data_IF_107002901140
#
_entry.id   IF_107002901140
#
_cell.length_a   1.000
_cell.length_b   1.000
_cell.length_c   1.000
_cell.angle_alpha   90.00
_cell.angle_beta   90.00
_cell.angle_gamma   90.00
#
_symmetry.space_group_name_H-M   'P 1'
#
loop_
_entity.id
_entity.type
_entity.pdbx_description
1 polymer ?
#
# COMPACT_ATOMS: atom_id res chain seq x y z
N UNK A 1 14.42 -45.28 19.60
CA UNK A 1 14.42 -46.45 18.25
C UNK A 1 12.71 -46.00 17.85
N UNK A 2 13.26 -45.65 16.53
CA UNK A 2 14.02 -45.35 15.38
C UNK A 2 13.67 -44.41 14.65
N UNK A 3 14.95 -43.57 14.18
CA UNK A 3 14.90 -42.97 13.32
C UNK A 3 15.59 -43.44 11.92
N UNK A 4 14.21 -43.19 11.28
CA UNK A 4 14.57 -43.66 9.43
C UNK A 4 14.72 -42.39 8.71
N UNK A 5 15.89 -42.36 8.38
CA UNK A 5 16.27 -41.81 7.21
C UNK A 5 15.30 -41.92 5.68
N UNK A 6 15.01 -40.65 5.21
CA UNK A 6 14.85 -40.66 4.18
C UNK A 6 15.08 -38.96 3.33
N UNK A 7 16.67 -39.05 2.17
CA UNK A 7 16.89 -38.77 1.39
C UNK A 7 15.95 -38.54 0.58
N UNK A 8 15.52 -37.40 -0.55
CA UNK A 8 15.72 -37.40 -1.89
C UNK A 8 15.46 -36.17 -2.46
N UNK A 9 15.95 -35.39 -3.64
CA UNK A 9 17.02 -35.04 -4.34
C UNK A 9 16.07 -34.33 -5.94
N UNK A 10 16.95 -33.25 -5.80
CA UNK A 10 17.03 -31.85 -6.61
C UNK A 10 17.09 -32.59 -8.06
N UNK A 11 16.24 -31.98 -8.99
CA UNK A 11 16.11 -31.79 -10.26
C UNK A 11 16.43 -30.61 -10.78
N UNK A 12 17.22 -30.17 -11.38
CA UNK A 12 17.83 -29.26 -12.26
C UNK A 12 17.47 -29.70 -13.44
N UNK A 13 17.11 -28.59 -14.09
CA UNK A 13 17.11 -28.25 -15.83
C UNK A 13 15.69 -28.15 -16.24
N UNK A 14 15.81 -27.13 -17.30
CA UNK A 14 14.67 -26.77 -18.50
C UNK A 14 14.67 -25.44 -18.89
N UNK A 15 14.60 -24.48 -19.14
CA UNK A 15 15.34 -24.70 -20.36
C UNK A 15 14.21 -24.05 -21.48
N UNK A 16 14.38 -22.71 -22.13
CA UNK A 16 13.88 -22.17 -23.30
C UNK A 16 12.25 -21.04 -23.31
N UNK A 17 12.02 -20.20 -23.77
CA UNK A 17 12.45 -19.32 -24.76
C UNK A 17 11.74 -18.29 -25.14
N UNK A 18 12.37 -16.54 -25.64
CA UNK A 18 11.82 -15.75 -25.82
C UNK A 18 10.81 -16.56 -27.42
N UNK A 19 9.51 -15.52 -27.23
CA UNK A 19 8.41 -15.63 -28.41
C UNK A 19 8.22 -13.88 -28.53
N UNK A 20 8.82 -13.58 -29.61
CA UNK A 20 8.49 -12.38 -30.26
C UNK A 20 6.92 -12.77 -31.32
N UNK A 21 5.88 -12.01 -31.30
CA UNK A 21 4.86 -12.37 -32.04
C UNK A 21 4.90 -10.55 -33.05
N UNK A 22 4.99 -10.61 -34.30
CA UNK A 22 4.37 -9.67 -35.16
C UNK A 22 3.64 -10.47 -35.72
N UNK A 23 2.21 -9.98 -36.08
CA UNK A 23 1.60 -9.64 -37.38
C UNK A 23 0.03 -9.05 -37.09
N UNK A 24 -0.45 -7.57 -37.09
CA UNK A 24 -0.48 -6.59 -38.11
C UNK A 24 -2.61 -7.48 -38.07
N UNK A 25 -3.47 -6.92 -37.65
CA UNK A 25 -4.22 -6.36 -38.96
C UNK A 25 -4.79 -5.21 -38.81
N UNK A 26 -5.13 -4.22 -39.80
CA UNK A 26 -5.60 -3.19 -39.67
C UNK A 26 -7.18 -3.48 -39.47
N UNK A 27 -8.00 -2.10 -38.66
CA UNK A 27 -8.93 -1.36 -38.90
C UNK A 27 -8.96 -0.05 -38.78
N UNK A 28 -8.83 0.50 -40.25
CA UNK A 28 -9.25 1.90 -39.93
C UNK A 28 -11.18 2.47 -39.99
N UNK A 29 -10.78 3.29 -38.91
CA UNK A 29 -12.05 3.95 -38.57
C UNK A 29 -11.91 5.65 -38.14
N UNK A 30 -12.90 6.27 -38.64
CA UNK A 30 -12.84 7.18 -39.47
C UNK A 30 -12.60 8.51 -37.59
N UNK A 31 -11.52 9.79 -38.37
CA UNK A 31 -11.27 11.08 -37.50
C UNK A 31 -12.27 11.37 -36.79
N UNK A 32 -12.89 10.64 -35.36
CA UNK A 32 -13.47 11.17 -34.22
C UNK A 32 -12.68 12.92 -33.43
N UNK A 33 -13.91 14.18 -34.70
CA UNK A 33 -13.16 15.11 -34.04
C UNK A 33 -12.96 15.18 -32.98
N UNK A 34 -11.75 16.25 -32.49
CA UNK A 34 -11.21 16.32 -31.82
C UNK A 34 -11.50 17.57 -30.92
N UNK A 35 -12.37 16.69 -29.93
CA UNK A 35 -12.97 17.33 -28.66
C UNK A 35 -11.73 17.52 -27.47
N UNK A 36 -10.83 19.05 -27.73
CA UNK A 36 -10.08 19.91 -26.96
C UNK A 36 -10.05 19.28 -25.54
N UNK A 37 -9.82 18.03 -25.52
CA UNK A 37 -9.28 17.58 -23.67
C UNK A 37 -8.49 18.52 -23.62
N UNK A 38 -8.95 19.63 -22.81
CA UNK A 38 -8.65 20.41 -21.81
C UNK A 38 -7.27 19.66 -21.03
N UNK A 39 -6.37 19.21 -21.57
CA UNK A 39 -4.82 19.39 -21.00
C UNK A 39 -5.05 20.02 -19.47
N UNK A 40 -5.61 19.62 -18.41
CA UNK A 40 -5.71 20.27 -16.42
C UNK A 40 -4.12 20.91 -16.84
N UNK A 41 -3.77 22.07 -16.51
CA UNK A 41 -2.70 22.56 -16.27
C UNK A 41 -1.76 21.60 -15.12
N UNK A 42 -0.83 21.16 -15.51
CA UNK A 42 -0.47 20.33 -15.08
C UNK A 42 -0.05 20.46 -13.22
N UNK A 43 -0.87 19.70 -12.62
CA UNK A 43 -0.92 20.57 -10.92
C UNK A 43 0.38 20.17 -10.19
N UNK A 44 1.29 19.25 -10.78
CA UNK A 44 2.45 19.38 -10.22
C UNK A 44 3.57 20.78 -10.51
N UNK A 45 2.90 21.20 -11.25
CA UNK A 45 3.78 23.01 -11.66
C UNK A 45 3.25 23.57 -10.53
N UNK A 46 2.43 23.65 -10.22
CA UNK A 46 1.89 24.37 -9.19
C UNK A 46 2.63 23.53 -7.87
N UNK A 47 2.64 22.85 -7.49
CA UNK A 47 3.39 21.99 -5.98
C UNK A 47 4.69 22.75 -6.06
N UNK A 48 5.14 22.54 -7.55
CA UNK A 48 6.77 22.36 -7.57
C UNK A 48 7.43 23.44 -6.42
N UNK A 49 6.99 24.53 -6.57
CA UNK A 49 7.78 25.60 -5.63
C UNK A 49 7.39 25.19 -4.06
N UNK A 50 6.63 24.75 -3.55
CA UNK A 50 6.52 23.68 -2.08
C UNK A 50 7.95 22.88 -2.34
N UNK A 51 7.84 22.08 -3.34
CA UNK A 51 8.61 20.74 -3.30
C UNK A 51 10.15 21.67 -3.13
N UNK A 52 10.66 22.69 -3.41
CA UNK A 52 11.58 23.68 -3.67
C UNK A 52 12.17 24.80 -2.48
N UNK A 53 10.87 24.68 -1.48
CA UNK A 53 11.12 25.32 -0.19
C UNK A 53 11.97 25.05 0.48
N UNK A 54 12.89 25.97 1.09
CA UNK A 54 14.12 25.06 1.93
C UNK A 54 13.73 24.02 3.41
N UNK A 55 12.33 24.93 3.87
CA UNK A 55 11.45 24.42 4.76
C UNK A 55 11.65 22.94 4.22
N UNK A 56 10.98 22.54 3.47
CA UNK A 56 10.15 21.37 3.18
C UNK A 56 12.06 20.37 2.67
N UNK A 57 13.10 20.82 1.73
CA UNK A 57 13.57 20.23 1.53
C UNK A 57 15.08 19.76 2.97
N UNK A 58 15.27 20.91 3.95
CA UNK A 58 15.27 20.56 5.24
C UNK A 58 14.68 19.10 5.75
N UNK A 59 13.51 19.37 5.90
CA UNK A 59 12.73 17.97 6.54
C UNK A 59 12.65 16.63 6.15
N UNK A 60 12.82 16.52 4.10
CA UNK A 60 12.82 15.82 3.43
C UNK A 60 14.46 15.02 3.84
N UNK A 61 15.51 15.93 3.66
CA UNK A 61 16.74 15.76 3.86
C UNK A 61 16.82 15.23 6.00
N UNK A 62 16.30 15.32 6.83
CA UNK A 62 16.16 14.58 7.82
C UNK A 62 15.70 13.60 7.55
N UNK A 63 14.48 13.31 6.58
CA UNK A 63 13.95 11.99 6.46
C UNK A 63 14.27 11.00 5.86
N UNK A 64 15.48 11.53 5.30
CA UNK A 64 16.64 11.14 4.27
C UNK A 64 17.82 10.55 4.82
N UNK A 65 18.16 11.08 5.57
CA UNK A 65 19.57 10.83 6.26
C UNK A 65 19.33 10.13 7.89
N UNK A 66 18.15 9.94 8.28
CA UNK A 66 18.17 9.50 9.14
C UNK A 66 18.37 7.87 9.55
N UNK A 67 19.00 7.45 8.32
CA UNK A 67 19.67 6.32 9.02
C UNK A 67 21.51 6.22 9.04
N UNK A 68 21.95 7.49 9.42
CA UNK A 68 22.93 7.58 9.36
C UNK A 68 23.73 8.74 10.78
N UNK A 69 22.51 8.93 11.21
CA UNK A 69 22.38 9.82 12.71
C UNK A 69 21.08 9.47 13.94
N UNK A 70 21.90 9.23 14.82
CA UNK A 70 21.02 9.07 15.40
C UNK A 70 19.56 9.33 16.23
N UNK A 71 19.38 10.52 15.57
CA UNK A 71 18.20 11.08 15.54
C UNK A 71 18.33 13.05 15.04
N UNK A 72 17.65 13.05 14.31
CA UNK A 72 17.33 14.14 13.31
C UNK A 72 15.76 14.66 13.54
N UNK A 73 15.92 15.48 14.56
CA UNK A 73 14.38 16.12 14.72
C UNK A 73 14.30 17.53 14.00
N UNK A 74 13.06 17.30 13.09
CA UNK A 74 13.13 18.41 12.12
C UNK A 74 11.28 19.01 12.55
N UNK A 75 11.02 19.87 13.13
CA UNK A 75 9.62 20.89 13.24
C UNK A 75 9.22 21.97 11.91
N UNK A 76 8.39 21.52 11.63
CA UNK A 76 7.85 22.41 10.45
C UNK A 76 6.30 22.88 11.77
N UNK A 77 6.21 24.15 11.40
CA UNK A 77 5.31 24.51 11.82
C UNK A 77 4.43 25.63 10.96
N UNK A 78 3.91 26.25 11.26
CA UNK A 78 2.74 27.14 10.56
C UNK A 78 1.84 26.15 8.98
N UNK A 79 1.81 24.64 9.47
CA UNK A 79 1.08 24.10 8.09
C UNK A 79 0.00 23.81 8.85
N UNK A 80 -1.11 23.91 7.07
CA UNK A 80 -2.45 23.78 7.72
C UNK A 80 -2.76 21.79 7.22
N UNK A 81 -3.85 21.92 8.13
CA UNK A 81 -3.86 20.43 7.92
C UNK A 81 -4.07 19.60 6.07
N UNK A 82 -4.28 20.69 5.14
CA UNK A 82 -3.94 19.69 4.16
C UNK A 82 -2.53 20.15 3.61
N UNK A 83 -1.65 21.30 4.27
CA UNK A 83 0.19 21.65 4.36
C UNK A 83 0.33 20.43 4.76
N UNK A 84 -0.19 19.83 5.69
CA UNK A 84 0.43 18.40 6.66
C UNK A 84 0.72 17.67 5.27
N UNK A 85 -0.41 16.95 5.07
CA UNK A 85 -0.79 16.04 4.19
C UNK A 85 -0.17 15.81 2.58
N UNK A 86 0.21 17.30 1.88
CA UNK A 86 1.19 17.86 1.05
C UNK A 86 2.38 17.45 1.43
N UNK A 87 3.26 17.36 2.75
CA UNK A 87 4.49 17.37 3.05
C UNK A 87 4.61 16.00 3.16
N UNK A 88 3.52 15.13 3.86
CA UNK A 88 3.64 13.75 3.78
C UNK A 88 4.03 13.13 2.47
N UNK A 89 2.87 13.77 1.48
CA UNK A 89 2.86 13.13 0.21
C UNK A 89 4.42 13.42 -0.39
N UNK A 90 4.67 14.76 -0.47
CA UNK A 90 5.86 15.03 -1.19
C UNK A 90 7.04 14.48 -0.72
N UNK A 91 7.34 14.09 1.06
CA UNK A 91 8.23 13.03 1.52
C UNK A 91 8.47 12.19 0.69
N UNK A 92 6.97 11.13 0.53
CA UNK A 92 6.97 10.18 -0.41
C UNK A 92 6.98 9.86 -1.08
N UNK A 93 7.04 10.94 -2.59
CA UNK A 93 7.38 10.98 -3.90
C UNK A 93 8.98 10.90 -3.62
N UNK A 94 9.36 11.77 -2.97
CA UNK A 94 10.99 12.62 -3.37
C UNK A 94 11.62 11.22 -2.90
N UNK A 95 11.32 10.40 -1.95
CA UNK A 95 12.02 9.23 -1.32
C UNK A 95 11.73 8.08 -2.34
N UNK A 96 10.96 7.90 -3.06
CA UNK A 96 10.66 7.22 -4.17
C UNK A 96 11.11 7.86 -5.45
N UNK A 97 11.50 8.84 -5.97
CA UNK A 97 12.13 9.45 -7.04
C UNK A 97 13.46 9.23 -6.57
N UNK A 98 14.13 9.06 -5.26
CA UNK A 98 15.62 8.97 -5.15
C UNK A 98 16.23 7.55 -5.32
N UNK A 99 14.87 6.36 -5.05
CA UNK A 99 14.79 4.84 -4.94
C UNK A 99 15.03 4.23 -3.28
N UNK A 100 14.62 5.22 -2.61
CA UNK A 100 15.25 4.50 -1.22
C UNK A 100 14.03 3.97 -0.81
N UNK A 101 13.99 2.40 -0.77
CA UNK A 101 12.85 2.08 -0.28
C UNK A 101 12.34 1.55 1.33
N UNK A 102 12.48 3.29 1.71
CA UNK A 102 12.23 3.79 2.96
C UNK A 102 10.53 3.49 3.34
N UNK A 103 9.87 3.30 4.10
CA UNK A 103 8.67 3.35 4.35
C UNK A 103 8.52 4.50 5.26
N UNK A 104 7.32 5.29 4.80
CA UNK A 104 7.29 6.77 5.66
C UNK A 104 5.77 6.31 6.85
N UNK A 105 6.63 6.58 8.22
CA UNK A 105 5.45 6.58 9.00
C UNK A 105 4.75 7.69 9.75
N UNK A 106 4.08 7.95 9.99
CA UNK A 106 2.80 9.36 10.18
C UNK A 106 2.70 8.87 11.71
N UNK A 107 2.71 9.76 12.43
CA UNK A 107 1.68 9.97 13.60
C UNK A 107 0.78 10.44 13.85
N UNK A 108 -0.61 9.96 14.21
CA UNK A 108 -2.03 10.93 14.35
C UNK A 108 -2.30 10.98 15.74
N UNK A 109 -2.63 11.77 16.28
CA UNK A 109 -3.61 11.68 17.81
C UNK A 109 -4.81 10.18 18.04
N UNK A 110 -5.23 10.26 16.39
CA UNK A 110 -6.58 9.26 16.47
C UNK A 110 -7.01 9.05 14.90
N UNK A 111 -7.87 8.09 15.03
CA UNK A 111 -8.44 7.25 13.97
C UNK A 111 -8.91 8.46 13.21
N UNK A 112 -9.67 9.27 13.20
CA UNK A 112 -10.21 10.00 12.30
C UNK A 112 -9.11 11.33 11.46
N UNK A 113 -8.32 11.41 12.23
CA UNK A 113 -7.27 12.23 11.79
C UNK A 113 -6.34 11.44 10.92
N UNK A 114 -6.24 9.95 11.00
CA UNK A 114 -5.21 9.35 10.66
C UNK A 114 -5.89 9.17 8.69
N UNK A 115 -7.35 8.87 9.03
CA UNK A 115 -8.10 8.77 7.76
C UNK A 115 -8.35 9.66 6.72
N UNK A 116 -8.64 10.78 7.46
CA UNK A 116 -8.51 12.54 6.99
C UNK A 116 -6.99 12.82 6.26
N UNK A 117 -6.21 12.96 7.03
CA UNK A 117 -4.66 13.01 6.46
C UNK A 117 -4.40 12.02 5.32
N UNK A 118 -4.89 10.47 5.55
CA UNK A 118 -4.45 9.46 4.55
C UNK A 118 -5.11 10.03 3.29
N UNK A 119 -6.33 10.38 2.93
CA UNK A 119 -7.49 10.78 1.83
C UNK A 119 -7.14 11.84 1.39
N UNK A 120 -6.21 12.98 2.18
CA UNK A 120 -5.80 14.29 1.59
C UNK A 120 -4.25 13.59 0.39
N UNK A 121 -3.65 13.13 0.99
CA UNK A 121 -2.12 12.80 1.44
C UNK A 121 -2.38 11.72 -0.16
N UNK A 122 -2.98 10.91 -0.02
CA UNK A 122 -3.07 10.48 -1.78
C UNK A 122 -3.59 11.09 -2.88
N UNK A 123 -4.70 12.00 -2.52
CA UNK A 123 -5.13 12.59 -3.31
C UNK A 123 -3.45 13.93 -4.09
N UNK A 124 -3.29 14.54 -3.39
CA UNK A 124 -1.74 15.01 -3.48
C UNK A 124 -0.55 14.38 -4.58
N UNK A 125 -0.81 12.99 -3.51
CA UNK A 125 0.36 11.76 -4.54
C UNK A 125 0.42 11.56 -5.48
N UNK A 126 -1.32 11.46 -6.08
CA UNK A 126 -1.96 10.89 -7.34
C UNK A 126 -1.76 12.05 -8.12
N UNK A 127 -1.75 13.71 -7.83
CA UNK A 127 -1.04 14.79 -8.42
C UNK A 127 0.15 15.17 -8.27
N UNK A 128 1.54 14.26 -7.43
CA UNK A 128 2.70 14.08 -8.05
C UNK A 128 3.19 12.71 -8.68
N UNK A 129 2.44 11.97 -9.09
CA UNK A 129 2.66 11.04 -9.75
C UNK A 129 1.91 10.91 -11.31
N UNK A 130 0.74 11.63 -11.39
CA UNK A 130 0.35 11.20 -12.65
C UNK A 130 0.18 12.53 -13.47
N UNK A 131 1.72 13.58 -13.05
CA UNK A 131 2.81 14.10 -13.84
C UNK A 131 3.91 13.29 -14.06
N UNK A 132 4.28 12.31 -13.46
CA UNK A 132 5.42 11.26 -14.10
C UNK A 132 5.34 10.15 -14.93
N UNK A 133 3.75 10.04 -15.38
CA UNK A 133 3.70 8.79 -16.36
C UNK A 133 3.56 9.36 -17.69
N UNK A 134 4.03 10.46 -17.67
CA UNK A 134 4.69 10.81 -19.49
C UNK A 134 5.00 10.32 -20.20
N UNK A 135 6.10 9.29 -19.75
CA UNK A 135 7.35 8.02 -20.38
C UNK A 135 7.42 6.89 -20.08
N UNK A 136 6.24 6.35 -19.85
CA UNK A 136 6.35 4.91 -19.38
C UNK A 136 4.89 4.05 -20.07
N UNK A 137 5.45 2.92 -20.81
CA UNK A 137 4.41 2.86 -21.70
C UNK A 137 3.04 2.27 -20.53
N UNK A 138 1.42 2.23 -21.00
CA UNK A 138 0.36 1.95 -20.26
C UNK A 138 0.52 0.99 -20.18
N UNK A 139 0.02 0.19 -18.51
CA UNK A 139 0.18 -1.22 -18.20
C UNK A 139 -1.11 -1.05 -18.45
N UNK A 140 -1.85 -2.25 -18.51
CA UNK A 140 -3.19 -2.84 -19.15
C UNK A 140 -4.45 -2.68 -17.92
N UNK A 141 -5.35 -2.26 -18.32
CA UNK A 141 -6.89 -1.78 -17.69
C UNK A 141 -6.93 -3.09 -17.70
N UNK A 142 -7.80 -3.90 -15.95
CA UNK A 142 -8.11 -4.75 -15.41
C UNK A 142 -9.69 -4.77 -16.28
N UNK A 143 -9.67 -6.01 -16.46
CA UNK A 143 -11.54 -6.18 -17.15
C UNK A 143 -12.04 -6.43 -15.81
N UNK A 144 -13.36 -6.23 -16.16
CA UNK A 144 -14.57 -5.99 -15.48
C UNK A 144 -15.26 -7.37 -14.79
N UNK A 145 -15.15 -7.32 -13.20
CA UNK A 145 -16.38 -8.63 -12.70
C UNK A 145 -15.40 -8.93 -11.26
N UNK A 146 -16.33 -8.07 -9.93
CA UNK A 146 -16.15 -8.73 -9.12
C UNK A 146 -16.97 -7.50 -8.14
N UNK A 147 -17.44 -8.04 -6.76
CA UNK A 147 -18.51 -7.04 -6.51
C UNK A 147 -17.47 -5.84 -5.82
N UNK A 148 -17.87 -4.43 -5.51
CA UNK A 148 -16.79 -2.94 -5.18
C UNK A 148 -16.94 -3.03 -3.86
N UNK A 149 -16.09 -3.49 -3.33
CA UNK A 149 -15.57 -2.42 -2.10
C UNK A 149 -15.14 -1.39 -2.37
N UNK A 150 -15.63 -0.49 -2.74
CA UNK A 150 -14.93 0.80 -2.44
C UNK A 150 -13.12 1.32 -3.28
N UNK A 151 -13.24 0.72 -4.96
CA UNK A 151 -12.12 1.78 -5.18
C UNK A 151 -12.40 2.44 -5.38
N UNK A 152 -12.19 3.48 -5.05
CA UNK A 152 -11.51 5.18 -5.11
C UNK A 152 -10.39 5.00 -5.42
N UNK A 153 -9.60 4.98 -7.17
CA UNK A 153 -8.42 5.62 -7.51
C UNK A 153 -6.89 5.21 -7.47
N UNK A 154 -6.53 3.89 -8.41
CA UNK A 154 -5.26 4.53 -8.65
C UNK A 154 -3.94 3.71 -7.51
N UNK A 155 -3.81 3.98 -6.21
CA UNK A 155 -2.87 3.69 -5.75
C UNK A 155 -3.67 3.50 -3.67
N UNK A 156 -4.26 2.48 -4.03
CA UNK A 156 -4.73 2.04 -2.41
C UNK A 156 -3.97 1.33 -1.70
N UNK A 157 -2.71 0.58 -2.08
CA UNK A 157 -1.92 -0.29 -1.36
C UNK A 157 -0.43 0.30 -0.74
N UNK A 158 0.01 1.53 -1.29
CA UNK A 158 1.34 2.43 -1.37
C UNK A 158 0.58 3.28 0.28
N UNK A 159 -0.51 3.78 0.60
CA UNK A 159 -0.80 4.47 1.35
C UNK A 159 -2.25 4.16 2.53
N UNK A 160 -1.55 3.18 3.42
CA UNK A 160 -2.45 2.73 4.32
C UNK A 160 -2.52 3.49 5.52
N UNK A 161 -3.80 3.15 6.04
CA UNK A 161 -3.83 3.19 7.72
C UNK A 161 -3.70 2.15 8.83
N UNK A 162 -3.64 2.12 9.75
CA UNK A 162 -3.58 1.12 10.88
C UNK A 162 -4.14 1.70 12.03
N UNK A 163 -5.52 1.57 11.93
CA UNK A 163 -6.46 1.85 13.19
C UNK A 163 -6.85 1.62 14.39
N UNK A 164 -6.58 2.26 15.68
CA UNK A 164 -6.14 2.04 16.74
C UNK A 164 -7.84 1.06 17.28
N UNK A 165 -7.41 0.40 18.43
CA UNK A 165 -8.94 -0.38 18.91
C UNK A 165 -9.64 0.75 18.82
N UNK A 166 -11.15 0.38 18.70
CA UNK A 166 -12.02 0.63 19.28
C UNK A 166 -12.52 0.28 21.24
N UNK A 167 -11.60 -0.16 22.01
CA UNK A 167 -11.63 -0.86 23.06
C UNK A 167 -10.92 -0.81 24.06
N UNK A 168 -10.64 -0.17 25.48
CA UNK A 168 -9.80 0.24 25.94
C UNK A 168 -9.38 -1.16 27.02
N UNK A 169 -7.89 -1.48 26.95
CA UNK A 169 -7.22 -2.46 27.82
C UNK A 169 -8.27 -2.94 28.60
N UNK A 170 -8.80 -3.97 29.03
CA UNK A 170 -9.05 -4.28 30.05
C UNK A 170 -10.47 -4.50 30.16
N UNK A 171 -11.63 -3.78 28.85
CA UNK A 171 -12.64 -3.47 29.11
C UNK A 171 -13.97 -4.90 29.00
N UNK A 172 -13.17 -5.82 28.68
CA UNK A 172 -13.74 -7.14 28.40
C UNK A 172 -14.67 -7.23 27.74
N UNK A 173 -14.53 -5.92 26.70
CA UNK A 173 -15.36 -6.54 25.24
C UNK A 173 -14.42 -6.90 23.91
N UNK A 174 -14.94 -7.51 22.81
CA UNK A 174 -14.39 -7.18 22.05
C UNK A 174 -14.13 -6.23 20.96
N UNK A 175 -12.92 -6.17 19.85
CA UNK A 175 -13.41 -5.44 19.47
C UNK A 175 -14.16 -5.20 18.12
N UNK A 176 -14.53 -4.03 17.41
CA UNK A 176 -15.81 -4.38 16.07
C UNK A 176 -14.67 -5.08 14.88
N UNK A 177 -15.51 -5.96 14.57
CA UNK A 177 -14.68 -6.77 13.20
C UNK A 177 -14.21 -6.44 12.10
N UNK A 178 -14.96 -5.09 11.64
CA UNK A 178 -14.60 -4.03 10.86
C UNK A 178 -12.97 -3.28 11.25
N UNK A 179 -12.78 -3.10 11.76
CA UNK A 179 -11.58 -2.75 12.69
C UNK A 179 -10.50 -3.77 12.80
N UNK A 180 -10.75 -5.15 13.18
CA UNK A 180 -9.66 -6.64 13.21
C UNK A 180 -9.45 -6.49 12.10
N UNK A 181 -10.44 -6.46 10.62
CA UNK A 181 -10.10 -6.87 9.30
C UNK A 181 -9.18 -5.66 8.50
N UNK A 182 -9.52 -4.49 9.03
CA UNK A 182 -8.56 -3.39 8.53
C UNK A 182 -7.70 -3.28 8.88
N UNK A 183 -7.11 -4.32 10.27
CA UNK A 183 -6.06 -3.99 10.77
C UNK A 183 -4.93 -5.35 10.45
N UNK A 184 -5.63 -6.41 10.20
CA UNK A 184 -5.48 -7.91 9.61
C UNK A 184 -4.81 -7.18 8.23
N UNK A 185 -5.52 -6.35 7.43
CA UNK A 185 -5.04 -6.64 5.60
C UNK A 185 -3.47 -5.25 6.33
N UNK A 186 -3.65 -4.36 7.28
CA UNK A 186 -3.21 -2.88 7.02
C UNK A 186 -1.97 -3.86 7.53
N UNK A 187 -1.86 -4.52 8.56
CA UNK A 187 -0.63 -5.42 8.89
C UNK A 187 0.34 -6.81 8.22
N UNK A 188 -1.19 -7.20 7.17
CA UNK A 188 -0.34 -7.89 6.41
C UNK A 188 0.25 -7.44 5.33
N UNK A 189 -0.30 -5.69 4.73
CA UNK A 189 0.63 -5.64 3.53
C UNK A 189 2.24 -4.74 4.41
N UNK A 190 1.84 -4.57 5.47
CA UNK A 190 3.12 -4.26 5.77
C UNK A 190 4.18 -4.88 6.16
N UNK A 191 3.53 -6.85 6.58
CA UNK A 191 4.60 -7.85 6.33
C UNK A 191 4.85 -8.20 5.24
N UNK A 192 4.25 -7.37 3.98
CA UNK A 192 4.92 -8.33 2.75
C UNK A 192 5.80 -7.05 2.04
N UNK A 193 5.35 -5.69 2.76
CA UNK A 193 6.24 -4.52 2.55
C UNK A 193 6.11 -3.87 1.19
N UNK A 194 4.78 -3.96 1.06
CA UNK A 194 3.68 -3.50 0.11
C UNK A 194 3.33 -1.60 0.50
N UNK A 195 3.53 -1.63 1.81
CA UNK A 195 3.58 -0.15 2.28
C UNK A 195 4.10 0.68 2.14
N UNK A 196 4.03 1.74 1.36
CA UNK A 196 5.03 2.95 1.19
C UNK A 196 4.84 4.40 2.73
N UNK A 197 3.09 4.11 2.79
CA UNK A 197 3.30 5.61 4.03
C UNK A 197 2.49 4.99 5.01
N UNK A 198 2.24 4.84 6.24
CA UNK A 198 2.03 4.26 7.22
C UNK A 198 1.21 5.52 8.12
N UNK A 199 0.10 5.75 8.08
CA UNK A 199 -0.72 6.26 8.93
C UNK A 199 -1.41 5.49 10.27
N UNK A 200 -0.27 5.99 11.51
CA UNK A 200 -0.71 4.88 12.94
C UNK A 200 -1.40 6.09 13.80
N UNK A 201 -2.40 5.80 14.32
CA UNK A 201 -2.59 7.13 15.76
C UNK A 201 -1.86 6.74 16.64
N UNK A 202 -1.56 7.43 17.76
CA UNK A 202 -0.67 6.80 18.68
C UNK A 202 -0.71 5.65 19.16
N UNK A 203 -2.11 5.40 19.79
CA UNK A 203 -2.69 3.97 20.24
C UNK A 203 -2.67 3.19 19.82
N UNK A 204 -2.42 2.94 18.32
CA UNK A 204 -2.04 1.62 17.84
C UNK A 204 -0.29 1.70 17.55
N UNK A 205 -0.01 2.44 17.40
CA UNK A 205 1.84 2.30 17.74
C UNK A 205 2.58 1.82 18.68
N UNK A 206 1.61 2.32 20.44
CA UNK A 206 1.97 1.43 21.36
C UNK A 206 1.65 0.45 21.61
N UNK A 207 0.76 -0.23 20.47
CA UNK A 207 0.44 -1.80 20.65
C UNK A 207 1.60 -2.26 20.79
N UNK A 208 1.40 -3.81 21.45
CA UNK A 208 2.70 -4.88 21.04
C UNK A 208 2.01 -5.78 19.84
N UNK A 209 3.18 -5.73 19.08
CA UNK A 209 3.26 -7.07 17.92
C UNK A 209 3.63 -7.74 17.78
N UNK A 210 3.13 -8.36 17.15
CA UNK A 210 3.84 -10.20 16.49
C UNK A 210 4.80 -9.65 15.86
N UNK A 211 6.30 -10.73 15.70
CA UNK A 211 7.27 -10.70 14.35
C UNK A 211 6.12 -11.00 12.97
N UNK A 212 6.95 -10.53 11.95
CA UNK A 212 6.27 -10.39 10.56
C UNK A 212 6.34 -11.61 10.18
N UNK A 213 7.01 -12.63 10.55
CA UNK A 213 5.95 -13.82 10.03
C UNK A 213 4.88 -14.53 10.34
N UNK A 214 4.46 -14.21 11.21
CA UNK A 214 3.03 -14.63 11.79
C UNK A 214 2.43 -14.08 11.40
N UNK A 215 2.11 -12.48 10.98
CA UNK A 215 1.28 -11.93 10.02
C UNK A 215 1.24 -12.32 8.47
N UNK A 216 2.48 -12.46 8.37
CA UNK A 216 2.49 -13.04 6.88
C UNK A 216 2.06 -14.34 6.37
N UNK A 217 1.81 -15.64 7.57
CA UNK A 217 0.90 -17.08 7.84
C UNK A 217 -0.33 -16.97 7.46
N UNK A 218 -1.17 -15.60 8.40
CA UNK A 218 -1.94 -15.74 8.28
C UNK A 218 -3.19 -15.40 6.55
N UNK A 219 -2.66 -15.72 6.15
CA UNK A 219 -2.84 -15.12 4.89
C UNK A 219 -2.88 -16.33 3.69
N UNK A 220 -3.82 -16.69 2.67
CA UNK A 220 -3.81 -17.15 1.26
C UNK A 220 -4.24 -16.76 0.70
N UNK A 221 -3.69 -16.83 -0.35
CA UNK A 221 -3.49 -15.87 -1.92
C UNK A 221 -3.96 -17.15 -2.70
N UNK A 222 -5.24 -17.09 -2.99
CA UNK A 222 -6.25 -17.61 -4.16
C UNK A 222 -6.59 -17.08 -5.63
N UNK A 223 -6.31 -17.33 -6.55
CA UNK A 223 -5.97 -17.47 -7.84
C UNK A 223 -7.08 -18.20 -8.61
N UNK A 224 -7.29 -17.61 -9.77
CA UNK A 224 -8.65 -18.69 -10.70
C UNK A 224 -7.51 -19.62 -11.47
N UNK A 225 -8.69 -20.78 -11.26
CA UNK A 225 -7.48 -22.24 -11.35
C UNK A 225 -6.38 -22.83 -10.30
N UNK A 226 -6.13 -22.32 -8.96
CA UNK A 226 -5.17 -22.90 -8.05
C UNK A 226 -6.09 -23.73 -7.86
N UNK A 227 -5.54 -25.18 -7.50
CA UNK A 227 -5.81 -26.50 -7.13
C UNK A 227 -5.39 -26.62 -5.16
N UNK A 228 -6.19 -26.60 -4.87
CA UNK A 228 -6.18 -26.34 -3.26
C UNK A 228 -7.38 -27.58 -3.37
N UNK A 229 -6.31 -28.33 -1.84
CA UNK A 229 -7.15 -29.30 -1.09
C UNK A 229 -8.60 -28.60 -0.10
N UNK A 230 -9.69 -29.02 -0.59
CA UNK A 230 -10.93 -28.12 0.16
C UNK A 230 -10.53 -28.81 2.05
N UNK A 231 -9.88 -29.62 2.21
CA UNK A 231 -9.88 -29.87 3.72
C UNK A 231 -8.76 -28.59 4.25
N UNK A 232 -7.51 -29.12 3.26
CA UNK A 232 -6.58 -28.27 4.08
C UNK A 232 -7.09 -26.61 4.37
N UNK A 233 -7.58 -26.00 3.27
CA UNK A 233 -8.11 -24.94 3.27
C UNK A 233 -8.88 -24.96 4.74
N UNK A 234 -9.79 -25.58 5.23
CA UNK A 234 -11.06 -25.13 6.13
C UNK A 234 -10.03 -25.75 7.41
N UNK A 235 -9.29 -26.61 7.42
CA UNK A 235 -8.11 -26.51 8.33
C UNK A 235 -7.43 -25.08 8.94
N UNK A 236 -6.69 -24.66 7.58
CA UNK A 236 -6.15 -23.58 7.29
C UNK A 236 -7.14 -22.05 8.29
N UNK A 237 -8.56 -22.10 7.33
CA UNK A 237 -9.43 -21.43 8.39
C UNK A 237 -9.61 -21.23 9.68
N UNK A 238 -10.24 -23.02 9.80
CA UNK A 238 -10.21 -22.75 11.56
C UNK A 238 -8.59 -22.57 12.36
N UNK A 239 -8.01 -22.54 11.83
CA UNK A 239 -6.61 -22.13 12.13
C UNK A 239 -6.22 -20.75 12.58
N UNK A 240 -6.77 -20.10 12.06
CA UNK A 240 -6.92 -18.88 12.28
C UNK A 240 -8.13 -18.10 12.93
N UNK A 241 -8.99 -18.65 13.15
CA UNK A 241 -10.07 -18.13 13.64
C UNK A 241 -11.19 -17.57 13.21
N UNK A 242 -11.26 -18.18 12.09
CA UNK A 242 -12.76 -17.85 11.38
C UNK A 242 -13.93 -19.64 11.52
N UNK A 243 -14.81 -19.03 11.88
CA UNK A 243 -16.14 -19.81 12.37
C UNK A 243 -16.96 -20.05 10.97
N UNK A 244 -17.44 -20.73 11.27
CA UNK A 244 -18.45 -21.36 10.08
C UNK A 244 -19.79 -20.80 10.30
N UNK A 245 -20.62 -20.17 9.35
CA UNK A 245 -21.79 -19.17 9.49
C UNK A 245 -22.23 -19.69 8.44
N UNK A 246 -23.90 -19.99 8.67
CA UNK A 246 -25.03 -19.91 7.82
C UNK A 246 -25.88 -18.66 7.33
N UNK A 247 -26.27 -17.68 7.55
CA UNK A 247 -25.90 -18.00 5.88
C UNK A 247 -24.54 -16.21 5.70
N UNK A 248 -23.45 -16.42 4.54
CA UNK A 248 -22.54 -15.39 4.44
C UNK A 248 -22.91 -14.21 4.31
#
# INVERSE_FOLDING_TARGET
MQIQDCRFKIPTGLGFRLFNFRLFDSFKAPPAERRHAAVMPLMRSLLEPVLEHPAFRAALEAAAGAARERSREVALSGLTRAGKAMVVAGIAHELRARKLDRPVVVLTSDNETAERLRETASTFLDWLESGAESGGMVAETKPAGGPALSEANGTPALLIVLPALDVSPYEGRSPHAEILERRAVTLWNIARGRTRVLFVPLPAAMARFRDRAFYGSLALELRLRDEIDLDDMVEHLARIGYEAGEPV
#
